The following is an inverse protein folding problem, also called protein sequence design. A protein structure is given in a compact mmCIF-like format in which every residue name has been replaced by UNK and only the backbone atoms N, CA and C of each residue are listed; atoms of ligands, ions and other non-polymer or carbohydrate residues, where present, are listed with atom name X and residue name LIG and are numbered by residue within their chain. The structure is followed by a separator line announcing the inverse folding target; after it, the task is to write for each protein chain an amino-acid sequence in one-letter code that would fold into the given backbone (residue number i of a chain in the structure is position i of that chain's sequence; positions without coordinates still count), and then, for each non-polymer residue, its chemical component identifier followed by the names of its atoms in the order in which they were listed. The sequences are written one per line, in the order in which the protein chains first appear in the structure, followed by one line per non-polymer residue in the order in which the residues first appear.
data_IF_016039871304
#
_entry.id   IF_016039871304
#
_cell.length_a   1.000
_cell.length_b   1.000
_cell.length_c   1.000
_cell.angle_alpha   90.00
_cell.angle_beta   90.00
_cell.angle_gamma   90.00
#
_symmetry.space_group_name_H-M   'P 1'
#
loop_
_entity.id
_entity.type
_entity.pdbx_description
1 polymer ?
#
# COMPACT_ATOMS: atom_id res chain seq x y z
N UNK A 1 2.80 -13.22 2.96
CA UNK A 1 3.71 -12.47 3.28
C UNK A 1 3.88 -11.88 4.64
N UNK A 2 4.66 -11.34 5.62
CA UNK A 2 4.45 -10.75 6.84
C UNK A 2 3.92 -9.65 6.58
N UNK A 3 2.95 -9.42 7.70
CA UNK A 3 1.84 -8.36 7.53
C UNK A 3 2.34 -6.84 7.36
N UNK A 4 3.84 -6.91 7.82
CA UNK A 4 5.04 -6.05 7.74
C UNK A 4 4.99 -5.27 6.63
N UNK A 5 5.71 -6.47 6.06
CA UNK A 5 5.96 -6.59 3.87
C UNK A 5 4.82 -5.79 3.50
N UNK A 6 3.22 -6.62 4.03
CA UNK A 6 2.17 -6.02 3.59
C UNK A 6 1.69 -4.57 3.46
N UNK A 7 1.96 -4.10 4.81
CA UNK A 7 2.23 -2.43 5.22
C UNK A 7 2.98 -1.25 4.31
N UNK A 8 4.19 -2.63 4.25
CA UNK A 8 5.72 -1.86 3.95
C UNK A 8 4.88 -1.47 1.69
N UNK A 9 4.65 -2.41 1.47
CA UNK A 9 4.35 -2.23 -0.17
C UNK A 9 2.91 -1.64 0.16
N UNK A 10 1.80 -1.74 0.47
CA UNK A 10 0.71 -0.64 0.39
C UNK A 10 0.39 0.73 0.99
N UNK A 11 1.82 1.04 1.90
CA UNK A 11 2.07 2.16 2.00
C UNK A 11 3.17 3.15 1.29
N UNK A 12 3.78 2.37 0.48
CA UNK A 12 4.94 2.81 0.31
C UNK A 12 4.32 3.30 -1.39
N UNK A 13 3.72 2.30 -2.03
CA UNK A 13 3.06 2.42 -3.31
C UNK A 13 1.98 3.94 -3.17
N UNK A 14 1.26 3.63 -2.50
CA UNK A 14 0.32 4.41 -1.91
C UNK A 14 0.64 6.07 -1.71
N UNK A 15 1.68 6.29 -0.69
CA UNK A 15 2.49 7.28 -0.51
C UNK A 15 3.05 8.50 -1.68
N UNK A 16 3.36 7.25 -3.02
CA UNK A 16 3.82 7.84 -4.11
C UNK A 16 2.54 8.70 -4.86
N UNK A 17 1.42 8.39 -4.39
CA UNK A 17 0.37 8.95 -5.86
C UNK A 17 -0.98 9.62 -4.76
N UNK A 18 -0.88 9.14 -3.50
CA UNK A 18 -2.49 9.46 -2.55
C UNK A 18 -2.01 9.60 -1.14
N UNK A 19 -1.25 10.29 -0.33
CA UNK A 19 -0.27 9.82 1.00
C UNK A 19 -0.98 9.79 1.82
N UNK A 20 -2.33 10.89 1.74
CA UNK A 20 -3.16 11.02 2.63
C UNK A 20 -3.98 10.11 3.06
N UNK A 21 -3.99 8.97 2.06
CA UNK A 21 -4.61 7.62 1.97
C UNK A 21 -3.63 6.63 2.58
N UNK A 22 -2.91 6.83 2.45
CA UNK A 22 -1.60 5.92 3.44
C UNK A 22 -2.37 5.35 4.54
N UNK A 23 -3.23 5.93 5.53
CA UNK A 23 -3.92 4.95 6.72
C UNK A 23 -4.81 4.35 6.23
N UNK A 24 -5.32 4.36 5.17
CA UNK A 24 -6.39 3.69 4.51
C UNK A 24 -6.37 2.60 3.87
N UNK A 25 -5.17 2.82 3.06
CA UNK A 25 -4.36 1.87 2.36
C UNK A 25 -3.80 0.79 3.15
N UNK A 26 -3.46 0.84 4.10
CA UNK A 26 -2.75 0.10 5.09
C UNK A 26 -3.79 -0.53 5.46
N UNK A 27 -5.31 -0.35 6.37
CA UNK A 27 -5.97 -0.95 6.85
C UNK A 27 -6.64 -1.78 5.62
N UNK A 28 -6.23 -1.64 4.41
CA UNK A 28 -7.03 -2.29 3.35
C UNK A 28 -6.31 -3.46 3.36
N UNK A 29 -4.64 -3.05 3.14
CA UNK A 29 -3.72 -4.54 3.25
C UNK A 29 -3.44 -5.07 4.05
N UNK A 30 -4.35 -5.36 5.56
CA UNK A 30 -4.69 -5.79 6.17
C UNK A 30 -6.26 -7.01 6.71
N UNK A 31 -7.01 -6.40 5.94
CA UNK A 31 -7.84 -6.55 5.53
C UNK A 31 -8.04 -7.89 5.42
N UNK A 32 -7.47 -8.51 4.20
CA UNK A 32 -7.69 -9.97 3.70
C UNK A 32 -7.62 -10.97 5.08
N UNK A 33 -6.53 -10.94 6.30
CA UNK A 33 -6.39 -11.50 7.42
C UNK A 33 -7.47 -11.52 8.17
N UNK A 34 -8.10 -10.42 8.51
CA UNK A 34 -9.14 -10.15 9.62
C UNK A 34 -10.41 -10.20 8.95
N UNK A 35 -10.75 -9.79 7.92
CA UNK A 35 -11.91 -10.37 7.31
C UNK A 35 -12.20 -12.11 7.16
N UNK A 36 -11.21 -13.03 6.95
CA UNK A 36 -11.34 -14.37 7.64
C UNK A 36 -11.80 -14.45 8.91
N UNK A 37 -10.70 -13.89 9.80
CA UNK A 37 -11.68 -14.58 11.35
C UNK A 37 -12.35 -13.89 11.49
N UNK A 38 -12.82 -12.17 11.03
CA UNK A 38 -14.23 -11.84 11.27
C UNK A 38 -15.65 -13.02 10.85
N UNK A 39 -15.28 -13.62 9.45
CA UNK A 39 -16.07 -14.44 8.99
C UNK A 39 -16.30 -15.92 10.30
N UNK A 40 -15.32 -16.04 10.46
CA UNK A 40 -15.10 -17.70 11.24
C UNK A 40 -15.68 -17.09 12.64
N UNK A 41 -15.57 -15.77 12.90
CA UNK A 41 -16.31 -15.49 14.74
C UNK A 41 -17.97 -15.53 14.57
N UNK A 42 -18.22 -14.65 13.33
CA UNK A 42 -19.87 -14.75 12.98
C UNK A 42 -20.67 -15.87 12.50
N UNK A 43 -19.86 -16.61 11.97
CA UNK A 43 -20.13 -17.92 10.85
C UNK A 43 -19.99 -19.12 12.02
N UNK A 44 -19.13 -18.99 12.73
CA UNK A 44 -19.08 -20.41 13.80
C UNK A 44 -18.59 -21.72 13.41
N UNK A 45 -17.77 -21.17 12.02
CA UNK A 45 -17.10 -22.48 11.34
C UNK A 45 -15.89 -21.96 10.51
N UNK A 46 -14.99 -22.77 10.75
CA UNK A 46 -13.24 -22.75 10.27
C UNK A 46 -13.24 -22.18 8.76
N UNK A 47 -12.49 -20.91 8.42
CA UNK A 47 -12.15 -20.52 7.48
C UNK A 47 -11.29 -20.60 6.81
N UNK A 48 -10.77 -21.22 5.78
CA UNK A 48 -9.28 -21.46 5.30
C UNK A 48 -8.62 -20.34 5.27
N UNK A 49 -7.27 -19.94 5.85
CA UNK A 49 -6.79 -19.15 5.41
C UNK A 49 -6.20 -19.04 4.07
N UNK A 50 -6.54 -17.49 3.36
CA UNK A 50 -6.22 -17.22 2.01
C UNK A 50 -7.96 -18.39 1.42
N UNK A 51 -8.34 -18.34 1.57
CA UNK A 51 -9.81 -18.39 1.18
C UNK A 51 -10.48 -17.43 0.50
N UNK A 52 -10.96 -16.91 1.28
CA UNK A 52 -12.71 -16.32 0.33
C UNK A 52 -12.41 -14.76 0.30
N UNK A 53 -11.67 -14.21 1.57
CA UNK A 53 -11.60 -12.81 1.14
C UNK A 53 -10.11 -12.80 0.59
N UNK A 54 -8.95 -13.64 -0.10
CA UNK A 54 -7.93 -13.69 -0.60
C UNK A 54 -7.79 -14.26 -2.13
N UNK A 55 -9.57 -13.50 -3.05
CA UNK A 55 -9.80 -13.79 -4.11
C UNK A 55 -9.42 -13.05 -4.92
N UNK A 56 -8.28 -12.74 -5.60
CA UNK A 56 -7.87 -11.37 -6.06
C UNK A 56 -8.89 -10.74 -7.22
N UNK A 57 -10.20 -11.04 -7.56
CA UNK A 57 -10.83 -10.62 -8.65
C UNK A 57 -11.66 -9.51 -7.31
N UNK A 58 -12.26 -10.25 -6.13
CA UNK A 58 -12.98 -9.09 -5.21
C UNK A 58 -12.10 -8.19 -5.21
N UNK A 59 -10.79 -7.38 -4.77
CA UNK A 59 -10.09 -6.56 -4.52
C UNK A 59 -9.89 -5.52 -6.27
N UNK A 60 -9.44 -6.11 -6.98
CA UNK A 60 -9.66 -5.92 -8.32
C UNK A 60 -11.05 -5.32 -8.76
N UNK A 61 -11.96 -5.98 -8.75
CA UNK A 61 -13.32 -5.77 -8.88
C UNK A 61 -13.41 -4.18 -7.79
N UNK A 62 -13.52 -4.56 -6.90
CA UNK A 62 -14.06 -3.51 -5.74
C UNK A 62 -12.83 -1.88 -5.66
N UNK A 63 -11.87 -2.18 -6.23
CA UNK A 63 -11.14 -1.03 -7.03
C UNK A 63 -11.60 -0.32 -8.70
N UNK A 64 -11.90 -1.71 -9.02
CA UNK A 64 -12.35 -0.66 -10.14
C UNK A 64 -13.65 -0.29 -9.95
N UNK A 65 -14.60 -0.86 -9.29
CA UNK A 65 -15.80 -0.29 -8.81
C UNK A 65 -15.86 1.31 -7.89
N UNK A 66 -14.88 1.00 -6.91
CA UNK A 66 -14.49 2.82 -6.63
C UNK A 66 -13.93 3.39 -7.61
N UNK A 67 -13.26 3.10 -8.24
CA UNK A 67 -12.69 4.33 -9.36
C UNK A 67 -13.76 4.54 -10.56
N UNK A 68 -14.36 3.98 -10.61
CA UNK A 68 -15.36 4.00 -11.70
C UNK A 68 -16.64 4.13 -11.36
N UNK A 69 -17.32 3.60 -10.32
CA UNK A 69 -18.70 3.86 -9.99
C UNK A 69 -18.85 4.95 -8.39
N UNK A 70 -18.22 4.49 -7.30
CA UNK A 70 -18.21 5.72 -6.30
C UNK A 70 -17.05 5.41 -5.92
N UNK A 71 -16.26 6.82 -5.20
CA UNK A 71 -15.75 7.31 -4.29
C UNK A 71 -15.69 8.04 -3.74
N UNK A 72 -15.57 7.63 -2.19
CA UNK A 72 -15.43 8.64 -1.18
C UNK A 72 -13.70 9.54 -0.76
N UNK A 73 -13.76 10.58 -1.81
CA UNK A 73 -12.52 11.01 -1.50
C UNK A 73 -10.97 10.27 -1.86
N UNK A 74 -11.54 9.02 -2.77
CA UNK A 74 -10.47 8.25 -2.84
C UNK A 74 -10.17 7.17 -1.44
N UNK A 75 -11.08 7.15 -0.46
CA UNK A 75 -11.27 6.18 0.33
C UNK A 75 -11.51 4.73 0.12
N UNK A 76 -12.66 4.43 -0.54
CA UNK A 76 -13.17 2.58 -1.09
C UNK A 76 -11.65 2.60 -1.81
N UNK A 77 -11.43 3.37 -2.56
CA UNK A 77 -9.77 3.20 -3.93
C UNK A 77 -8.87 2.60 -2.86
N UNK A 78 -8.11 3.79 -1.98
CA UNK A 78 -7.48 3.42 -1.12
C UNK A 78 -7.43 2.25 -0.36
N UNK A 79 -8.41 1.66 0.13
CA UNK A 79 -8.85 0.52 1.47
C UNK A 79 -8.79 -0.54 0.08
N UNK A 80 -9.54 -0.59 -1.17
CA UNK A 80 -9.56 -1.78 -1.82
C UNK A 80 -8.14 -2.31 -2.73
N UNK A 81 -7.35 -0.92 -2.69
CA UNK A 81 -5.82 -0.90 -3.16
C UNK A 81 -4.65 -1.70 -2.69
N UNK A 82 -5.30 -1.15 -1.00
CA UNK A 82 -4.51 -1.64 0.22
C UNK A 82 -4.91 -3.72 -0.12
N UNK A 83 -5.91 -3.62 0.11
CA UNK A 83 -6.32 -5.25 -0.08
C UNK A 83 -5.96 -5.92 -1.34
N UNK A 84 -5.22 -5.38 -2.64
CA UNK A 84 -5.06 -5.67 -4.11
C UNK A 84 -3.59 -5.84 -3.86
N UNK A 85 -3.25 -5.06 -3.11
CA UNK A 85 -1.60 -5.28 -2.87
C UNK A 85 -1.14 -6.52 -2.13
N UNK A 86 -2.11 -6.43 -0.79
CA UNK A 86 -1.80 -8.27 -0.01
C UNK A 86 -2.20 -9.66 -0.94
N UNK A 87 -3.17 -9.16 -1.86
CA UNK A 87 -3.73 -10.54 -2.44
C UNK A 87 -2.67 -11.00 -3.20
N UNK A 88 -1.69 -9.89 -4.34
CA UNK A 88 -1.12 -9.65 -5.26
C UNK A 88 0.21 -10.23 -4.22
N UNK A 89 0.70 -9.79 -3.37
CA UNK A 89 1.71 -10.21 -2.42
C UNK A 89 1.70 -11.43 -2.04
N UNK A 90 0.41 -12.31 -1.88
CA UNK A 90 0.48 -13.37 -1.61
C UNK A 90 0.87 -14.22 -2.55
N UNK A 91 0.42 -13.89 -3.78
CA UNK A 91 0.31 -14.49 -4.79
C UNK A 91 2.06 -14.85 -5.36
N UNK A 92 2.71 -14.26 -4.26
CA UNK A 92 4.57 -14.07 -5.60
C UNK A 92 4.66 -15.65 -4.14
N UNK A 93 3.53 -16.24 -3.61
CA UNK A 93 4.55 -16.68 -2.33
C UNK A 93 3.79 -18.51 -3.10
N UNK A 94 4.53 -19.65 -2.02
CA UNK A 94 4.40 -20.65 -2.51
C UNK A 94 2.96 -21.05 -2.07
N UNK A 95 2.37 -20.67 -1.75
CA UNK A 95 0.75 -21.28 -0.89
C UNK A 95 -0.09 -20.63 -2.38
N UNK A 96 0.30 -19.24 -2.74
CA UNK A 96 -0.65 -18.39 -3.53
C UNK A 96 -1.96 -17.87 -3.03
N UNK A 97 -3.00 -17.71 -4.19
CA UNK A 97 -4.12 -17.44 -3.35
C UNK A 97 -5.26 -17.53 -4.67
N UNK A 98 -6.52 -17.76 -4.56
CA UNK A 98 -7.58 -17.56 -5.53
C UNK A 98 -7.63 -16.61 -6.21
N UNK A 99 -7.48 -16.91 -7.82
CA UNK A 99 -7.80 -15.61 -8.57
C UNK A 99 -9.57 -15.60 -8.68
N UNK A 100 -10.18 -16.78 -8.75
CA UNK A 100 -11.53 -16.41 -8.95
C UNK A 100 -12.35 -17.35 -7.75
N UNK A 101 -13.69 -16.92 -6.92
CA UNK A 101 -14.00 -17.60 -5.66
C UNK A 101 -14.19 -19.37 -6.27
N UNK A 102 -14.54 -19.43 -7.15
CA UNK A 102 -14.60 -20.81 -7.30
C UNK A 102 -13.06 -21.64 -8.59
N UNK A 103 -12.41 -21.07 -8.21
CA UNK A 103 -10.60 -21.13 -8.61
C UNK A 103 -10.27 -22.59 -8.02
N UNK A 104 -10.21 -23.95 -8.42
CA UNK A 104 -9.64 -24.95 -7.88
C UNK A 104 -7.75 -24.77 -7.88
N UNK A 105 -7.55 -24.24 -8.64
CA UNK A 105 -5.85 -23.57 -8.55
C UNK A 105 -5.82 -22.38 -8.12
N UNK A 106 -4.53 -22.61 -7.50
CA UNK A 106 -3.99 -21.38 -7.09
C UNK A 106 -3.26 -20.30 -7.34
N UNK A 107 -3.42 -19.57 -7.92
CA UNK A 107 -2.90 -18.03 -8.28
C UNK A 107 -1.51 -17.61 -8.05
N UNK A 108 -0.44 -17.63 -9.08
CA UNK A 108 1.18 -17.97 -8.12
C UNK A 108 1.74 -16.57 -9.22
N UNK A 109 1.61 -15.44 -9.23
CA UNK A 109 2.83 -14.51 -9.84
C UNK A 109 3.97 -14.90 -9.30
N UNK A 110 4.47 -15.17 -10.98
CA UNK A 110 6.24 -15.53 -10.89
C UNK A 110 6.14 -16.82 -10.28
N UNK A 111 5.49 -17.76 -10.50
CA UNK A 111 5.46 -18.95 -10.15
C UNK A 111 5.82 -19.33 -8.55
N UNK A 112 5.49 -18.33 -7.80
CA UNK A 112 5.31 -18.74 -6.47
C UNK A 112 6.75 -19.19 -5.68
N UNK A 113 7.65 -18.66 -5.95
CA UNK A 113 9.00 -19.14 -5.60
C UNK A 113 9.38 -18.42 -4.20
N UNK A 114 8.27 -17.44 -3.64
CA UNK A 114 8.78 -17.03 -2.46
C UNK A 114 8.14 -17.92 -1.00
N UNK A 115 9.23 -17.66 0.02
CA UNK A 115 8.87 -18.53 1.11
C UNK A 115 8.39 -17.71 2.16
N UNK A 116 7.25 -17.37 2.88
CA UNK A 116 7.10 -16.58 3.75
C UNK A 116 7.78 -16.05 4.80
N UNK A 117 8.30 -15.42 4.93
CA UNK A 117 9.85 -14.86 6.10
C UNK A 117 11.09 -15.03 5.82
N UNK A 118 11.53 -15.36 4.02
CA UNK A 118 12.47 -15.65 3.49
C UNK A 118 12.87 -14.33 3.33
N UNK A 119 14.43 -14.45 3.19
CA UNK A 119 15.06 -12.65 2.84
C UNK A 119 14.65 -12.57 1.28
N UNK A 120 14.17 -13.55 0.39
CA UNK A 120 13.76 -13.08 -0.94
C UNK A 120 12.25 -12.08 -0.43
N UNK A 121 11.25 -12.54 0.36
CA UNK A 121 10.20 -11.60 0.67
C UNK A 121 10.33 -10.28 0.72
N UNK A 122 11.37 -9.97 2.21
CA UNK A 122 11.79 -8.42 2.77
C UNK A 122 13.02 -8.16 0.81
N UNK A 123 13.55 -8.70 0.11
CA UNK A 123 13.81 -8.18 -0.76
C UNK A 123 13.14 -7.25 -1.83
N UNK A 124 11.44 -8.43 -2.06
CA UNK A 124 10.96 -7.44 -2.85
C UNK A 124 9.65 -6.41 -2.47
N UNK A 125 9.30 -6.50 -1.44
CA UNK A 125 8.88 -5.48 -0.36
C UNK A 125 9.49 -4.42 -0.17
N UNK A 126 10.92 -4.21 0.07
CA UNK A 126 11.87 -3.25 0.68
C UNK A 126 12.59 -2.51 -0.87
N UNK A 127 12.39 -3.60 -1.54
CA UNK A 127 13.43 -3.60 -3.30
C UNK A 127 12.08 -2.24 -3.34
N UNK A 128 10.45 -2.79 -3.31
CA UNK A 128 9.33 -1.40 -3.94
C UNK A 128 9.62 -0.81 -3.23
N UNK A 129 9.72 -0.61 -1.57
CA UNK A 129 9.85 0.68 -0.84
C UNK A 129 10.76 1.61 -1.48
N UNK A 130 11.94 0.86 -2.01
CA UNK A 130 13.15 1.83 -1.87
C UNK A 130 13.20 2.33 -3.47
N UNK A 131 12.39 1.85 -4.65
CA UNK A 131 11.81 2.06 -5.58
C UNK A 131 10.82 3.40 -5.85
N UNK A 132 9.93 3.29 -4.59
CA UNK A 132 8.75 4.27 -4.35
C UNK A 132 9.78 5.10 -4.13
N UNK A 133 10.50 5.26 -3.00
CA UNK A 133 11.63 6.55 -2.29
C UNK A 133 12.24 7.29 -3.44
N UNK A 134 12.82 6.41 -4.53
CA UNK A 134 13.60 7.01 -5.54
C UNK A 134 12.84 8.09 -6.42
N UNK A 135 11.68 7.33 -6.98
CA UNK A 135 10.29 7.36 -7.73
C UNK A 135 10.15 8.99 -6.72
N UNK A 136 9.45 9.16 -5.53
CA UNK A 136 9.45 10.05 -5.06
C UNK A 136 10.43 11.40 -4.65
N UNK A 137 11.46 10.65 -4.87
CA UNK A 137 12.93 11.71 -4.38
C UNK A 137 12.83 12.88 -6.07
N UNK A 138 12.89 12.05 -7.05
CA UNK A 138 13.29 12.63 -8.36
C UNK A 138 11.61 13.48 -9.38
N UNK A 139 10.40 12.79 -8.64
CA UNK A 139 9.44 13.41 -8.82
C UNK A 139 8.99 14.68 -7.70
N UNK A 140 9.13 14.87 -6.85
CA UNK A 140 9.45 16.02 -6.15
C UNK A 140 9.17 17.16 -6.72
N UNK A 141 7.47 17.72 -6.26
CA UNK A 141 7.66 18.81 -7.12
C UNK A 141 8.58 19.95 -6.51
N UNK A 142 9.69 20.89 -7.41
CA UNK A 142 10.09 22.02 -7.29
C UNK A 142 9.14 23.38 -6.92
N UNK A 143 9.05 23.42 -5.53
CA UNK A 143 8.05 24.46 -5.54
C UNK A 143 7.00 24.72 -4.39
N UNK A 144 7.01 25.14 -3.24
CA UNK A 144 6.70 25.44 -1.89
C UNK A 144 6.23 24.37 -0.56
N UNK A 145 5.24 24.29 -0.07
CA UNK A 145 4.88 23.50 0.86
C UNK A 145 4.72 22.13 0.43
N UNK A 146 5.04 21.67 -0.26
CA UNK A 146 5.08 19.76 -1.47
C UNK A 146 5.03 18.64 -0.24
N UNK A 147 4.58 17.97 -0.60
CA UNK A 147 3.67 16.32 0.08
C UNK A 147 4.48 16.26 1.50
N UNK A 148 5.61 16.36 1.57
CA UNK A 148 6.34 15.44 2.71
C UNK A 148 5.95 16.59 3.78
N UNK A 149 5.26 16.48 4.72
CA UNK A 149 4.95 17.10 6.04
C UNK A 149 6.32 16.72 7.19
N UNK A 150 7.41 16.00 7.18
CA UNK A 150 8.36 16.03 7.68
C UNK A 150 9.53 16.60 6.62
N UNK A 151 9.67 16.60 5.59
CA UNK A 151 10.69 17.14 4.29
C UNK A 151 10.29 18.23 3.54
N UNK A 152 10.14 19.54 4.52
CA UNK A 152 9.65 20.94 3.79
C UNK A 152 10.94 21.66 2.64
N UNK A 153 10.55 21.54 1.53
CA UNK A 153 11.49 22.58 0.48
C UNK A 153 11.41 24.11 1.10
N UNK A 154 12.46 23.72 2.54
CA UNK A 154 12.19 25.25 2.90
C UNK A 154 13.09 26.55 1.87
N UNK A 155 13.85 25.85 0.61
CA UNK A 155 14.05 26.48 0.07
C UNK A 155 13.26 27.34 -1.04
N UNK A 156 12.30 26.57 -1.28
CA UNK A 156 11.14 26.70 -2.44
C UNK A 156 10.44 27.30 -1.65
N UNK A 157 9.88 27.41 -0.37
CA UNK A 157 8.77 28.04 0.25
C UNK A 157 9.42 29.90 0.87
N UNK A 158 10.88 29.81 0.96
CA UNK A 158 11.32 31.01 0.91
C UNK A 158 11.39 31.84 -0.67
N UNK A 159 11.85 31.33 -1.85
CA UNK A 159 11.86 31.56 -2.68
C UNK A 159 10.18 32.38 -3.56
N UNK A 160 9.15 31.52 -2.61
CA UNK A 160 7.97 31.37 -3.17
C UNK A 160 7.06 32.41 -2.40
N UNK A 161 8.06 33.04 -1.04
CA UNK A 161 7.29 33.89 0.07
C UNK A 161 6.86 33.83 0.66
N UNK A 162 6.26 32.40 1.23
CA UNK A 162 5.33 31.67 1.74
C UNK A 162 6.21 31.90 3.26
N UNK A 163 7.27 31.76 3.15
CA UNK A 163 7.80 31.73 4.91
C UNK A 163 9.20 32.88 4.59
N UNK A 164 9.34 33.46 5.44
CA UNK A 164 10.19 34.58 5.62
C UNK A 164 12.00 34.73 5.43
N UNK A 165 12.76 35.53 5.44
CA UNK A 165 14.28 34.88 5.31
C UNK A 165 14.56 34.51 7.16
N UNK A 166 14.27 34.85 7.98
CA UNK A 166 14.51 34.09 9.24
C UNK A 166 14.14 33.44 9.48
N UNK A 167 12.32 32.58 9.05
CA UNK A 167 12.20 31.19 9.78
C UNK A 167 13.14 30.36 8.34
N UNK A 168 13.50 31.03 6.88
CA UNK A 168 13.83 29.93 6.31
C UNK A 168 15.24 29.43 6.79
N UNK A 169 16.45 30.58 7.38
CA UNK A 169 17.27 30.32 8.38
C UNK A 169 17.88 29.79 9.04
N UNK A 170 16.20 29.71 10.08
CA UNK A 170 16.01 28.85 11.39
C UNK A 170 15.95 26.88 10.89
N UNK A 171 15.28 26.58 9.59
CA UNK A 171 14.96 25.54 8.93
C UNK A 171 15.82 25.44 7.85
N UNK A 172 16.69 25.64 7.20
CA UNK A 172 17.50 25.63 6.13
C UNK A 172 18.10 24.05 6.39
N UNK A 173 18.62 23.83 7.51
CA UNK A 173 19.36 22.75 8.12
C UNK A 173 18.64 21.50 8.56
N UNK A 174 17.14 21.60 9.02
CA UNK A 174 16.70 20.66 9.52
C UNK A 174 15.94 19.53 8.46
N UNK A 175 16.50 18.53 8.88
CA UNK A 175 16.10 17.37 7.96
C UNK A 175 14.99 16.46 8.63
N UNK A 176 14.73 16.97 9.94
CA UNK A 176 13.69 16.53 10.70
C UNK A 176 13.19 17.51 11.96
#
# INVERSE_FOLDING_TARGET
MKWINHLAIAGATTALVAPALVPVALLGSTAPDWLEWMLEKLGGRKVKHRGITHVVLYWAGGLAFALGLWDFHGILAAFAYGGLTHVLADSLTVSGVPFTPNAERRFHLFGGRLRTGNAGEYGIAWGIVGVCFVLAMLFKPGGGSGWYPFFYDWHGLYQSGVVDAKEWKDNRLKFF
#
